data_IF_748751219782
#
_entry.id   IF_748751219782
#
_cell.length_a   1.000
_cell.length_b   1.000
_cell.length_c   1.000
_cell.angle_alpha   90.00
_cell.angle_beta   90.00
_cell.angle_gamma   90.00
#
_symmetry.space_group_name_H-M   'P 1'
#
loop_
_entity.id
_entity.type
_entity.pdbx_description
1 polymer ?
#
# COMPACT_ATOMS: atom_id res chain seq x y z
N UNK A 1 -16.23 -5.22 13.99
CA UNK A 1 -15.13 -4.91 13.28
C UNK A 1 -14.39 -6.22 13.69
N UNK A 2 -14.47 -7.48 12.61
CA UNK A 2 -13.68 -8.97 13.25
C UNK A 2 -12.35 -8.59 12.20
N UNK A 3 -11.00 -9.51 12.11
CA UNK A 3 -10.46 -9.73 11.34
C UNK A 3 -10.51 -10.20 10.05
N UNK A 4 -10.34 -9.28 8.85
CA UNK A 4 -10.78 -9.37 7.42
C UNK A 4 -11.82 -8.66 6.96
N UNK A 5 -12.85 -8.05 7.58
CA UNK A 5 -13.71 -6.94 7.48
C UNK A 5 -13.09 -5.89 6.76
N UNK A 6 -13.99 -5.06 6.00
CA UNK A 6 -13.18 -4.47 5.16
C UNK A 6 -14.37 -2.85 5.39
N UNK A 7 -13.47 -1.19 5.64
CA UNK A 7 -14.61 -0.48 5.43
C UNK A 7 -14.11 0.84 4.65
N UNK A 8 -15.03 1.39 3.59
CA UNK A 8 -14.32 2.41 3.04
C UNK A 8 -15.19 3.53 2.47
N UNK A 9 -14.62 4.62 2.41
CA UNK A 9 -15.66 5.78 2.50
C UNK A 9 -15.01 6.56 1.08
N UNK A 10 -15.95 7.37 0.57
CA UNK A 10 -15.50 8.10 -0.84
C UNK A 10 -14.41 9.08 -0.49
N UNK A 11 -13.67 9.40 -1.49
CA UNK A 11 -12.27 10.10 -0.87
C UNK A 11 -12.71 11.75 -0.32
N UNK A 12 -14.49 12.26 -0.94
CA UNK A 12 -14.31 13.53 -0.18
C UNK A 12 -14.94 13.68 1.35
N UNK A 13 -14.94 12.24 1.80
CA UNK A 13 -15.73 11.54 2.89
C UNK A 13 -14.79 12.84 4.11
N UNK A 14 -15.16 13.42 4.94
CA UNK A 14 -14.72 13.75 6.32
C UNK A 14 -14.72 12.39 7.08
N UNK A 15 -12.97 12.01 7.59
CA UNK A 15 -12.85 11.05 8.29
C UNK A 15 -11.77 11.52 9.27
N UNK A 16 -11.75 10.88 10.63
CA UNK A 16 -11.10 11.41 11.67
C UNK A 16 -10.70 9.79 12.39
N UNK A 17 -9.43 9.69 13.10
CA UNK A 17 -9.64 8.66 14.25
C UNK A 17 -9.74 8.79 15.90
N UNK A 18 -10.22 8.16 16.33
CA UNK A 18 -10.21 8.49 17.68
C UNK A 18 -9.33 8.63 18.42
N UNK A 19 -9.09 9.81 19.55
CA UNK A 19 -7.97 10.21 19.77
C UNK A 19 -7.63 9.12 21.15
N UNK A 20 -8.35 8.59 21.53
CA UNK A 20 -8.06 7.60 22.24
C UNK A 20 -8.37 6.37 22.04
N UNK A 21 -7.28 5.19 22.31
CA UNK A 21 -7.76 3.78 22.05
C UNK A 21 -7.76 3.26 23.61
N UNK A 22 -9.23 2.59 24.04
CA UNK A 22 -9.78 2.13 25.27
C UNK A 22 -9.60 0.70 25.26
N UNK A 23 -9.75 -0.06 24.50
CA UNK A 23 -9.65 -1.37 24.37
C UNK A 23 -8.45 -2.43 24.70
N UNK A 24 -8.53 -3.54 25.04
CA UNK A 24 -7.68 -4.30 25.19
C UNK A 24 -6.74 -5.02 24.56
N UNK A 25 -7.04 -5.14 23.11
CA UNK A 25 -6.55 -5.26 22.75
C UNK A 25 -5.65 -4.54 21.36
N UNK A 26 -4.59 -4.49 20.22
CA UNK A 26 -4.00 -3.64 19.36
C UNK A 26 -5.16 -3.37 18.13
N UNK A 27 -5.54 -2.46 17.71
CA UNK A 27 -6.35 -1.76 16.68
C UNK A 27 -5.24 -1.84 15.50
N UNK A 28 -5.29 -2.59 14.73
CA UNK A 28 -4.62 -2.88 13.73
C UNK A 28 -5.01 -2.54 12.16
N UNK A 29 -4.75 -2.18 11.30
CA UNK A 29 -5.17 -2.20 9.65
C UNK A 29 -4.40 -2.17 8.50
N UNK A 30 -4.51 -2.30 7.46
CA UNK A 30 -3.78 -2.00 6.71
C UNK A 30 -4.16 -1.09 5.34
N UNK A 31 -4.02 -0.33 4.98
CA UNK A 31 -4.37 0.56 4.14
C UNK A 31 -4.54 0.51 2.66
N UNK A 32 -5.82 -0.14 2.14
CA UNK A 32 -6.24 -0.79 0.87
C UNK A 32 -6.71 0.27 -0.37
N UNK A 33 -6.12 1.31 -0.51
CA UNK A 33 -7.12 2.05 -1.53
C UNK A 33 -8.06 1.12 -2.93
N UNK A 34 -9.25 1.89 -3.26
CA UNK A 34 -10.01 1.73 -4.10
C UNK A 34 -9.13 2.54 -5.81
N UNK A 35 -8.20 1.79 -6.00
CA UNK A 35 -7.43 3.18 -7.33
C UNK A 35 -7.93 2.42 -8.72
N UNK A 36 -8.61 3.58 -9.34
CA UNK A 36 -9.39 3.22 -10.81
C UNK A 36 -7.67 3.10 -11.83
N UNK A 37 -8.07 2.22 -12.65
CA UNK A 37 -7.20 2.50 -13.77
C UNK A 37 -7.42 4.09 -14.60
N UNK A 38 -6.69 5.14 -14.62
CA UNK A 38 -6.44 5.98 -15.53
C UNK A 38 -5.51 6.14 -15.71
N UNK A 39 -4.98 7.26 -16.78
CA UNK A 39 -3.11 7.90 -16.93
C UNK A 39 -2.69 8.19 -15.97
N UNK A 40 -3.29 9.03 -15.34
CA UNK A 40 -2.54 9.72 -13.47
C UNK A 40 -2.16 8.55 -13.35
N UNK A 41 -2.87 7.73 -12.80
CA UNK A 41 -2.73 6.51 -11.97
C UNK A 41 -1.78 5.56 -12.11
N UNK A 42 -1.67 5.46 -13.61
CA UNK A 42 -0.68 4.60 -14.63
C UNK A 42 0.76 5.07 -14.35
N UNK A 43 0.45 6.61 -14.59
CA UNK A 43 1.56 6.95 -14.41
C UNK A 43 2.28 7.21 -13.07
N UNK A 44 1.98 6.79 -11.92
CA UNK A 44 2.17 7.13 -10.57
C UNK A 44 2.64 5.42 -10.51
N UNK A 45 1.90 4.11 -10.77
CA UNK A 45 2.25 2.86 -10.74
C UNK A 45 3.43 2.07 -11.41
N UNK A 46 4.00 3.34 -12.17
CA UNK A 46 4.98 2.59 -12.89
C UNK A 46 6.56 3.19 -12.21
N UNK A 47 6.11 4.37 -11.42
CA UNK A 47 7.31 4.81 -10.51
C UNK A 47 7.41 4.02 -9.42
N UNK A 48 5.84 3.88 -8.52
CA UNK A 48 5.84 2.43 -7.78
C UNK A 48 6.74 1.65 -7.46
N UNK A 49 6.45 1.09 -8.57
CA UNK A 49 7.09 -0.69 -9.32
C UNK A 49 8.36 -0.20 -9.28
N UNK A 50 9.04 0.42 -9.93
CA UNK A 50 10.39 0.96 -9.70
C UNK A 50 10.95 0.80 -8.04
N UNK A 51 10.27 1.74 -7.59
CA UNK A 51 10.44 1.76 -6.07
C UNK A 51 10.40 0.57 -4.76
N UNK A 52 9.45 -0.44 -5.46
CA UNK A 52 9.37 -1.43 -4.91
C UNK A 52 9.80 -2.55 -4.95
N UNK A 53 11.00 -2.68 -6.53
CA UNK A 53 11.69 -3.71 -6.93
C UNK A 53 12.45 -3.62 -6.25
N UNK A 54 13.30 -2.49 -5.86
CA UNK A 54 14.41 -2.14 -5.19
C UNK A 54 14.11 -2.02 -3.16
N UNK A 55 13.07 -2.27 -2.84
CA UNK A 55 12.79 -2.27 -1.52
C UNK A 55 12.61 -0.97 -0.78
N UNK A 56 12.40 0.00 -1.82
CA UNK A 56 12.61 1.41 -1.51
C UNK A 56 10.86 1.75 -0.86
N UNK A 57 10.92 2.95 -0.62
CA UNK A 57 9.65 3.89 0.06
C UNK A 57 8.87 4.39 -1.08
N UNK A 58 7.59 3.91 -1.83
CA UNK A 58 6.95 4.57 -2.63
C UNK A 58 7.04 5.93 -2.94
N UNK A 59 6.72 6.60 -4.01
CA UNK A 59 7.43 8.10 -3.91
C UNK A 59 6.80 9.51 -3.30
N UNK A 60 5.61 8.90 -3.03
CA UNK A 60 4.94 9.68 -1.76
C UNK A 60 5.15 9.50 -0.73
N UNK A 61 6.00 8.91 0.04
CA UNK A 61 6.43 8.41 1.60
C UNK A 61 7.83 8.55 1.56
N UNK A 62 8.81 8.81 -0.10
CA UNK A 62 10.15 9.43 0.26
C UNK A 62 10.83 9.87 0.92
N UNK A 63 10.29 11.38 1.41
CA UNK A 63 10.81 12.19 2.02
C UNK A 63 11.57 11.60 3.29
N UNK A 64 12.41 11.81 3.68
CA UNK A 64 12.79 11.04 5.35
C UNK A 64 13.01 9.63 5.50
N UNK A 65 12.97 9.40 4.43
CA UNK A 65 12.78 7.74 4.70
C UNK A 65 13.71 6.85 3.81
N UNK A 66 15.07 6.60 4.09
CA UNK A 66 15.54 5.69 3.27
C UNK A 66 15.56 4.11 3.39
N UNK A 67 14.41 3.76 3.90
CA UNK A 67 14.00 2.11 4.60
C UNK A 67 14.97 1.76 3.15
N UNK A 68 15.04 0.27 2.99
CA UNK A 68 15.50 -0.63 2.67
C UNK A 68 15.05 -2.31 2.86
N UNK A 69 13.76 -2.23 2.42
CA UNK A 69 13.22 -3.71 2.79
C UNK A 69 13.37 -4.86 1.95
N UNK A 70 14.30 -5.15 0.81
CA UNK A 70 15.03 -6.16 1.12
C UNK A 70 15.79 -6.68 1.69
N UNK A 71 16.47 -6.09 2.53
CA UNK A 71 17.22 -6.05 3.77
C UNK A 71 16.77 -6.82 5.18
N UNK A 72 15.22 -6.68 5.08
CA UNK A 72 14.51 -7.06 6.25
C UNK A 72 13.99 -8.53 6.57
N UNK A 73 14.34 -9.18 7.24
CA UNK A 73 14.17 -10.94 7.53
C UNK A 73 12.76 -10.69 7.90
N UNK A 74 12.17 -12.13 5.91
CA UNK A 74 11.22 -12.25 5.62
C UNK A 74 10.32 -11.36 4.28
N UNK A 75 11.49 -10.56 3.47
CA UNK A 75 10.94 -10.38 2.48
C UNK A 75 11.58 -11.25 1.67
N UNK A 76 10.09 -11.51 0.69
CA UNK A 76 10.02 -12.75 -0.64
C UNK A 76 10.41 -11.95 -1.73
N UNK A 77 10.66 -10.40 -2.07
CA UNK A 77 10.44 -9.66 -3.18
C UNK A 77 8.57 -10.12 -4.23
N UNK A 78 8.91 -10.29 -5.30
CA UNK A 78 7.63 -9.73 -5.85
C UNK A 78 7.56 -10.81 -7.29
N UNK A 79 8.49 -12.10 -7.26
CA UNK A 79 8.75 -12.97 -8.32
C UNK A 79 7.27 -14.13 -7.95
N UNK A 80 6.61 -14.31 -7.19
CA UNK A 80 5.89 -15.03 -6.41
C UNK A 80 4.40 -14.76 -6.96
N UNK A 81 4.06 -13.59 -7.06
CA UNK A 81 2.73 -12.62 -7.46
C UNK A 81 2.14 -13.82 -8.44
N UNK A 82 0.37 -13.49 -7.98
CA UNK A 82 0.07 -14.29 -8.63
C UNK A 82 -0.27 -13.49 -10.31
N UNK A 83 -0.35 -13.45 -11.85
CA UNK A 83 -0.65 -12.93 -12.55
C UNK A 83 -1.73 -11.02 -12.48
N UNK A 84 -3.02 -11.51 -12.04
CA UNK A 84 -3.77 -10.36 -11.75
C UNK A 84 -2.90 -9.22 -10.70
N UNK A 85 -2.07 -9.68 -9.54
CA UNK A 85 -1.52 -9.14 -8.83
C UNK A 85 -0.32 -8.91 -9.59
N UNK A 86 0.46 -9.11 -10.06
CA UNK A 86 1.16 -8.33 -11.26
C UNK A 86 1.07 -7.13 -11.97
N UNK A 87 -0.71 -7.64 -12.62
CA UNK A 87 -1.15 -6.56 -13.63
C UNK A 87 -1.63 -5.50 -12.51
N UNK A 88 -1.50 -5.21 -11.11
CA UNK A 88 -2.67 -4.48 -10.12
C UNK A 88 -1.16 -3.35 -9.96
N UNK A 89 0.54 -4.26 -9.71
CA UNK A 89 1.61 -3.70 -9.71
C UNK A 89 2.49 -3.19 -11.01
N UNK A 90 1.39 -2.92 -11.59
CA UNK A 90 2.11 -2.56 -13.10
C UNK A 90 2.90 -2.80 -13.75
N UNK A 91 3.08 -4.07 -13.95
CA UNK A 91 4.39 -5.12 -14.28
C UNK A 91 4.13 -5.03 -16.00
N UNK A 92 3.09 -4.64 -16.77
CA UNK A 92 2.74 -4.36 -18.14
C UNK A 92 2.12 -2.94 -18.64
N UNK A 93 2.44 -2.05 -17.49
CA UNK A 93 2.19 -0.90 -18.12
C UNK A 93 3.71 0.06 -18.61
#
# INVERSE_FOLDING_TARGET
MEPGDTVWWHADVCHAVDPAHQGAENASVVYIAACPTTPTNKAYVRKQLDATRGGRPPPDYQEGNDSDETKLKGYVGLDGLAAEAKKAFGFGL
#
